data_IF_253784061185
#
_entry.id   IF_253784061185
#
_cell.length_a   1.000
_cell.length_b   1.000
_cell.length_c   1.000
_cell.angle_alpha   90.00
_cell.angle_beta   90.00
_cell.angle_gamma   90.00
#
_symmetry.space_group_name_H-M   'P 1'
#
loop_
_entity.id
_entity.type
_entity.pdbx_description
1 polymer ?
#
# COMPACT_ATOMS: atom_id res chain seq x y z
N UNK A 1 -8.41 -0.90 -0.35
CA UNK A 1 -8.44 -1.29 -1.92
C UNK A 1 -9.66 -1.24 -2.32
N UNK A 2 -10.00 -1.64 -3.33
CA UNK A 2 -11.62 -1.73 -4.24
C UNK A 2 -11.97 -3.42 -3.28
N UNK A 3 -12.98 -3.20 -3.99
CA UNK A 3 -13.65 -4.62 -3.03
C UNK A 3 -13.48 -4.61 -1.09
N UNK A 4 -13.75 -3.67 -0.56
CA UNK A 4 -13.12 -3.26 0.66
C UNK A 4 -11.82 -4.25 1.17
N UNK A 5 -10.93 -4.33 0.15
CA UNK A 5 -9.65 -4.96 0.44
C UNK A 5 -9.03 -4.55 1.78
N UNK A 6 -9.03 -5.12 2.50
CA UNK A 6 -7.47 -4.45 3.21
C UNK A 6 -6.28 -4.76 3.70
N UNK A 7 -4.88 -4.18 3.49
CA UNK A 7 -3.53 -4.83 3.80
C UNK A 7 -2.79 -3.89 3.91
N UNK A 8 -2.09 -4.25 4.93
CA UNK A 8 -0.68 -3.91 5.83
C UNK A 8 0.55 -4.20 4.60
N UNK A 9 1.50 -3.11 4.76
CA UNK A 9 2.93 -3.07 4.69
C UNK A 9 3.98 -2.27 4.53
N UNK A 10 5.16 -1.99 4.87
CA UNK A 10 5.97 -1.18 5.63
C UNK A 10 6.24 0.04 4.74
N UNK A 11 5.84 1.24 4.85
CA UNK A 11 5.88 2.84 3.90
C UNK A 11 7.56 2.47 3.55
N UNK A 12 7.58 2.61 2.23
CA UNK A 12 9.62 2.75 1.76
C UNK A 12 9.07 4.40 1.11
N UNK A 13 8.39 4.80 0.18
CA UNK A 13 8.24 5.86 -0.30
C UNK A 13 7.00 6.24 -0.91
N UNK A 14 6.52 7.74 -1.27
CA UNK A 14 5.42 8.07 -2.02
C UNK A 14 5.83 8.93 -3.49
N UNK A 15 5.30 8.70 -4.77
CA UNK A 15 5.51 9.60 -5.61
C UNK A 15 4.23 10.77 -5.14
N UNK A 16 5.01 12.00 -4.94
CA UNK A 16 3.21 12.85 -5.52
C UNK A 16 2.89 13.06 -6.38
N UNK A 17 3.41 13.19 -7.75
CA UNK A 17 3.06 13.12 -9.34
C UNK A 17 2.46 12.34 -9.56
N UNK A 18 3.29 11.16 -9.76
CA UNK A 18 2.49 9.57 -9.85
C UNK A 18 1.24 9.03 -9.02
N UNK A 19 1.09 9.99 -8.22
CA UNK A 19 -0.05 9.27 -6.95
C UNK A 19 0.33 8.12 -6.66
N UNK A 20 1.38 7.52 -5.66
CA UNK A 20 1.44 5.88 -5.83
C UNK A 20 2.29 5.90 -4.45
N UNK A 21 2.27 4.70 -3.87
CA UNK A 21 3.26 4.15 -2.98
C UNK A 21 4.16 3.11 -3.21
N UNK A 22 5.48 3.40 -3.01
CA UNK A 22 6.28 1.94 -2.85
C UNK A 22 6.15 1.87 -1.38
N UNK A 23 5.98 0.19 -1.62
CA UNK A 23 6.16 -0.28 -0.21
C UNK A 23 6.84 -1.86 -0.06
N UNK A 24 7.08 -2.27 1.03
CA UNK A 24 7.78 -3.52 1.37
C UNK A 24 6.69 -4.64 1.97
N UNK A 25 7.02 -5.79 2.11
CA UNK A 25 6.01 -6.91 2.85
C UNK A 25 4.72 -6.08 2.59
N UNK A 26 4.23 -6.54 1.54
CA UNK A 26 2.88 -6.24 1.68
C UNK A 26 2.13 -7.45 1.62
N UNK A 27 0.83 -7.45 2.95
CA UNK A 27 0.46 -8.35 3.08
C UNK A 27 -1.07 -8.39 2.64
N UNK A 28 -0.86 -9.31 1.51
CA UNK A 28 -2.58 -9.85 0.60
C UNK A 28 -3.41 -11.26 1.64
N UNK A 29 -4.37 -11.00 1.34
CA UNK A 29 -5.03 -12.15 1.50
C UNK A 29 -4.63 -13.70 0.91
N UNK A 30 -3.20 -13.60 -0.31
CA UNK A 30 -3.08 -14.40 -0.77
C UNK A 30 -1.71 -15.43 -0.63
N UNK A 31 -1.02 -14.18 0.56
CA UNK A 31 0.40 -14.33 0.47
C UNK A 31 0.98 -12.71 0.86
N UNK A 32 2.12 -12.85 1.05
CA UNK A 32 3.35 -11.79 0.96
C UNK A 32 3.85 -11.34 0.12
N UNK A 33 4.04 -10.17 -0.56
CA UNK A 33 4.62 -9.74 -1.52
C UNK A 33 5.79 -8.74 -0.94
N UNK A 34 6.85 -9.06 -1.24
CA UNK A 34 8.37 -8.32 -0.75
C UNK A 34 8.47 -7.04 -1.25
N UNK A 35 8.09 -6.66 -2.36
CA UNK A 35 7.95 -5.14 -2.83
C UNK A 35 7.19 -5.11 -3.81
N UNK A 36 5.90 -3.87 -3.66
CA UNK A 36 5.24 -3.64 -4.73
C UNK A 36 4.51 -2.17 -4.53
N UNK A 37 4.12 -1.53 -6.02
CA UNK A 37 3.66 -0.42 -6.25
C UNK A 37 2.60 -0.33 -6.01
N UNK A 38 1.52 0.62 -4.98
CA UNK A 38 0.52 0.48 -5.28
C UNK A 38 0.15 1.73 -5.57
N UNK A 39 -0.55 2.21 -6.75
CA UNK A 39 -1.17 3.36 -6.99
C UNK A 39 -2.28 3.96 -6.97
N UNK A 40 -2.46 5.08 -7.07
CA UNK A 40 -3.70 6.03 -5.89
C UNK A 40 -4.83 5.29 -6.35
N UNK A 41 -5.05 4.99 -8.04
CA UNK A 41 -6.49 4.40 -8.40
C UNK A 41 -7.03 2.63 -7.42
N UNK A 42 -5.90 2.27 -6.93
CA UNK A 42 -5.72 0.45 -6.33
C UNK A 42 -5.96 1.14 -4.88
N UNK A 43 -5.91 2.46 -4.20
CA UNK A 43 -5.92 3.26 -3.13
C UNK A 43 -7.46 3.95 -2.38
N UNK A 44 -8.25 3.41 -1.69
CA UNK A 44 -9.07 4.38 -0.86
C UNK A 44 -8.60 5.03 0.09
N UNK A 45 -7.92 4.62 0.57
CA UNK A 45 -7.99 5.13 2.22
C UNK A 45 -6.47 4.91 2.54
N UNK A 46 -5.52 5.30 3.58
CA UNK A 46 -5.10 4.72 3.95
C UNK A 46 -4.41 5.33 5.23
N UNK A 47 -3.77 4.48 6.64
CA UNK A 47 -3.85 4.96 7.85
C UNK A 47 -2.46 4.56 8.13
N UNK A 48 -1.34 5.22 9.27
CA UNK A 48 -0.29 4.46 10.13
C UNK A 48 -0.10 5.49 11.16
N UNK A 49 0.15 4.95 12.48
CA UNK A 49 0.00 5.74 13.96
C UNK A 49 1.75 5.97 13.42
N UNK A 50 1.56 6.44 14.33
CA UNK A 50 2.66 8.02 14.63
C UNK A 50 3.30 7.59 16.01
N UNK A 51 4.46 7.54 15.84
CA UNK A 51 5.24 7.10 17.41
C UNK A 51 5.68 8.54 17.75
#
# INVERSE_FOLDING_TARGET
MREGVRVDAVFGAADVEAVAFQVDSLRTPLGVEAAALLRCSDVVSYSFVLD
#
